data_IF_025692079956
#
_entry.id   IF_025692079956
#
_cell.length_a   1.000
_cell.length_b   1.000
_cell.length_c   1.000
_cell.angle_alpha   90.00
_cell.angle_beta   90.00
_cell.angle_gamma   90.00
#
_symmetry.space_group_name_H-M   'P 1'
#
loop_
_entity.id
_entity.type
_entity.pdbx_description
1 polymer ?
#
# COMPACT_ATOMS: atom_id res chain seq x y z
N UNK A 1 -9.02 17.44 6.04
CA UNK A 1 -9.94 16.82 5.31
C UNK A 1 -9.26 16.02 4.46
N UNK A 2 -7.69 15.45 4.58
CA UNK A 2 -6.55 14.97 3.34
C UNK A 2 -6.86 13.67 3.63
N UNK A 3 -7.95 12.56 2.96
CA UNK A 3 -7.11 11.00 3.44
C UNK A 3 -5.85 10.67 2.54
N UNK A 4 -4.96 10.46 3.38
CA UNK A 4 -4.18 10.08 2.81
C UNK A 4 -3.64 8.34 3.07
N UNK A 5 -3.56 8.31 1.59
CA UNK A 5 -3.60 6.74 1.02
C UNK A 5 -2.53 6.08 1.07
N UNK A 6 -1.58 5.13 1.98
CA UNK A 6 -0.90 4.23 1.88
C UNK A 6 -1.01 3.23 1.14
N UNK A 7 -0.21 2.98 -0.33
CA UNK A 7 -0.36 1.03 -0.17
C UNK A 7 1.13 0.71 -0.39
N UNK A 8 1.32 -0.31 0.30
CA UNK A 8 2.12 -1.54 0.55
C UNK A 8 2.56 -2.67 -0.42
N UNK A 9 3.20 -2.43 -1.21
CA UNK A 9 2.90 -3.46 -2.46
C UNK A 9 4.40 -4.32 -2.98
N UNK A 10 4.59 -4.95 -3.84
CA UNK A 10 5.43 -5.68 -4.20
C UNK A 10 5.07 -5.74 -5.66
N UNK A 11 6.32 -5.44 -6.51
CA UNK A 11 6.87 -5.60 -8.07
C UNK A 11 6.16 -6.45 -8.21
N UNK A 12 5.92 -7.93 -7.87
CA UNK A 12 5.91 -9.30 -7.84
C UNK A 12 3.85 -9.29 -7.96
N UNK A 13 3.19 -8.50 -7.59
CA UNK A 13 1.68 -8.80 -6.82
C UNK A 13 1.06 -8.26 -8.34
N UNK A 14 0.21 -9.06 -9.12
CA UNK A 14 -0.46 -8.31 -9.60
C UNK A 14 -1.77 -7.72 -9.09
N UNK A 15 -2.31 -8.20 -7.85
CA UNK A 15 -3.08 -7.33 -7.13
C UNK A 15 -2.42 -5.61 -6.59
N UNK A 16 -1.73 -5.96 -6.77
CA UNK A 16 -1.14 -4.77 -6.18
C UNK A 16 -1.08 -3.30 -7.38
N UNK A 17 -0.54 -3.93 -8.79
CA UNK A 17 -1.35 -3.36 -9.76
C UNK A 17 -2.48 -2.66 -10.12
N UNK A 18 -3.38 -3.76 -9.64
CA UNK A 18 -4.98 -3.85 -9.82
C UNK A 18 -5.70 -2.42 -8.95
N UNK A 19 -4.26 -2.54 -7.60
CA UNK A 19 -5.35 -1.34 -6.46
C UNK A 19 -4.72 0.04 -6.82
N UNK A 20 -3.27 0.07 -7.54
CA UNK A 20 -3.25 0.99 -7.76
C UNK A 20 -3.70 1.87 -9.05
N UNK A 21 -4.04 1.25 -9.69
CA UNK A 21 -4.84 0.87 -11.11
C UNK A 21 -6.12 1.76 -10.51
N UNK A 22 -6.81 1.18 -9.86
CA UNK A 22 -8.05 1.52 -9.04
C UNK A 22 -8.06 3.25 -8.36
N UNK A 23 -6.91 3.59 -7.31
CA UNK A 23 -6.68 4.53 -6.87
C UNK A 23 -6.47 5.76 -8.10
N UNK A 24 -5.71 5.64 -9.46
CA UNK A 24 -5.40 6.50 -10.29
C UNK A 24 -6.66 6.71 -10.75
N UNK A 25 -7.32 5.65 -11.72
CA UNK A 25 -8.64 5.89 -12.30
C UNK A 25 -9.41 6.55 -11.02
N UNK A 26 -9.77 6.43 -9.90
CA UNK A 26 -10.58 7.23 -9.03
C UNK A 26 -10.15 9.15 -8.89
N UNK A 27 -8.78 9.06 -9.38
CA UNK A 27 -7.90 10.12 -9.04
C UNK A 27 -7.55 10.64 -7.32
N UNK A 28 -7.93 9.42 -6.83
CA UNK A 28 -6.72 9.38 -5.40
C UNK A 28 -5.42 9.43 -5.09
N UNK A 29 -4.89 10.60 -4.73
CA UNK A 29 -3.18 10.75 -3.87
C UNK A 29 -3.47 9.45 -3.41
N UNK A 30 -2.35 8.74 -3.95
CA UNK A 30 -1.75 7.52 -3.12
C UNK A 30 0.53 7.01 -2.62
N UNK A 31 0.24 6.95 -1.83
CA UNK A 31 2.01 6.70 -2.20
C UNK A 31 2.12 5.18 -2.12
N UNK A 32 2.91 4.73 -2.91
CA UNK A 32 3.22 3.49 -2.97
C UNK A 32 4.66 3.00 -2.63
N UNK A 33 4.81 2.10 -1.33
CA UNK A 33 6.20 1.81 -1.04
C UNK A 33 6.19 0.03 -1.14
N UNK A 34 6.74 -0.14 -2.02
CA UNK A 34 7.53 -1.47 -2.40
C UNK A 34 8.11 -2.35 -0.98
N UNK A 35 7.78 -3.68 -0.29
CA UNK A 35 7.76 -4.13 0.69
C UNK A 35 8.61 -5.13 0.15
N UNK A 36 9.23 -5.26 -1.06
CA UNK A 36 9.87 -6.34 -1.48
C UNK A 36 11.39 -5.13 -1.39
N UNK A 37 11.13 -3.88 -2.07
CA UNK A 37 12.79 -3.68 -1.88
C UNK A 37 12.81 -3.08 -0.49
N UNK A 38 12.14 -2.83 0.22
CA UNK A 38 12.18 -1.76 1.35
C UNK A 38 11.78 -2.31 2.38
N UNK A 39 12.67 -3.06 3.36
CA UNK A 39 12.72 -4.26 4.29
C UNK A 39 12.28 -3.76 5.26
N UNK A 40 12.29 -2.23 5.52
CA UNK A 40 11.65 -1.75 6.50
C UNK A 40 10.14 -1.17 6.90
N UNK A 41 9.91 -0.38 5.37
CA UNK A 41 8.43 -0.74 5.48
C UNK A 41 7.34 -1.91 5.41
N UNK A 42 8.15 -3.07 5.07
CA UNK A 42 7.89 -4.60 5.15
C UNK A 42 7.44 -4.98 6.64
N UNK A 43 8.39 -4.05 7.61
CA UNK A 43 8.24 -4.64 8.72
C UNK A 43 7.34 -3.55 9.68
N UNK A 44 7.26 -2.04 9.00
CA UNK A 44 5.87 -1.33 9.57
C UNK A 44 4.51 -2.18 9.02
N UNK A 45 4.25 -2.49 7.57
CA UNK A 45 3.22 -3.40 7.59
C UNK A 45 3.01 -4.47 8.01
N UNK A 46 4.25 -5.36 8.33
CA UNK A 46 3.85 -6.69 9.25
C UNK A 46 3.33 -6.23 11.14
N UNK A 47 3.67 -5.20 11.88
CA UNK A 47 3.71 -4.67 12.64
C UNK A 47 2.19 -3.93 12.72
N UNK A 48 1.89 -3.44 11.92
CA UNK A 48 0.67 -2.29 11.27
C UNK A 48 -0.34 -3.61 11.50
N UNK A 49 -0.61 -4.50 10.37
CA UNK A 49 -1.64 -5.45 10.19
C UNK A 49 -1.93 -6.60 10.46
N UNK A 50 -0.26 -6.86 11.19
CA UNK A 50 -0.49 -8.45 11.82
C UNK A 50 0.35 -9.39 10.55
N UNK A 51 -0.23 -9.20 9.04
CA UNK A 51 0.18 -10.01 7.72
C UNK A 51 1.04 -9.93 7.31
N UNK A 52 1.78 -10.44 6.88
CA UNK A 52 3.13 -10.70 5.70
C UNK A 52 1.99 -10.54 4.14
N UNK A 53 1.14 -10.99 4.20
CA UNK A 53 0.69 -10.62 3.06
C UNK A 53 0.20 -9.33 2.23
N UNK A 54 0.58 -9.12 0.78
CA UNK A 54 0.19 -7.63 0.12
C UNK A 54 -0.39 -8.35 -0.90
N UNK A 55 -1.63 -7.21 -1.54
CA UNK A 55 -1.44 -5.95 -1.26
C UNK A 55 -1.85 -5.32 0.33
N UNK A 56 -1.24 -4.29 0.71
CA UNK A 56 -1.90 -3.31 1.95
C UNK A 56 -2.16 -2.29 2.22
N UNK A 57 -3.25 -2.13 1.99
CA UNK A 57 -3.72 -0.38 1.78
C UNK A 57 -4.01 0.28 3.41
N UNK A 58 -3.01 1.29 3.67
CA UNK A 58 -3.41 2.17 4.79
C UNK A 58 -4.04 3.04 4.35
N UNK A 59 -5.18 3.33 4.89
CA UNK A 59 -6.02 4.76 4.46
C UNK A 59 -5.87 5.43 5.91
N UNK A 60 -5.26 6.59 5.62
CA UNK A 60 -5.47 7.48 7.34
C UNK A 60 -6.58 8.26 6.98
N UNK A 61 -7.62 8.25 8.14
CA UNK A 61 -8.30 8.80 7.93
C UNK A 61 -8.83 9.16 10.07
N UNK A 62 -8.21 10.32 10.35
CA UNK A 62 -8.30 10.91 11.54
C UNK A 62 -9.74 10.60 12.34
#
# INVERSE_FOLDING_TARGET
>A
MSKTVTIFSTPTCHFCHLAKDFFTENNIAFTDNDVATDLTKRQEMIELTGQMGVPVIKIDDD
#
